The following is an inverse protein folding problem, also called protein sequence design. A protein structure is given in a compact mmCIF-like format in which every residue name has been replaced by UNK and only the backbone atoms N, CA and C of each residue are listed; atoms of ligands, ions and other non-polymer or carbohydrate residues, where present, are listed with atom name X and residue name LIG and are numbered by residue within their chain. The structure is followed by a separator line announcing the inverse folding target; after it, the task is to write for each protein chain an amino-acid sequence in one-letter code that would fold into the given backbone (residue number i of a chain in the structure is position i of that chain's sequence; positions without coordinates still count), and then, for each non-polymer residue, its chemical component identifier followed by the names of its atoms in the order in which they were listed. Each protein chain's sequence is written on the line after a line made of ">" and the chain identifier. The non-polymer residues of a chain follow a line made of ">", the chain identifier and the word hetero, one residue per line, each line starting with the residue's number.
data_IF_376670831221
#
_entry.id   IF_376670831221
#
_cell.length_a   1.000
_cell.length_b   1.000
_cell.length_c   1.000
_cell.angle_alpha   90.00
_cell.angle_beta   90.00
_cell.angle_gamma   90.00
#
_symmetry.space_group_name_H-M   'P 1'
#
loop_
_entity.id
_entity.type
_entity.pdbx_description
1 polymer ?
#
# COMPACT_ATOMS: atom_id res chain seq x y z
N UNK A 1 7.57 -17.84 -6.16
CA UNK A 1 8.16 -16.88 -5.53
C UNK A 1 9.25 -16.10 -6.34
N UNK A 2 9.46 -14.85 -6.62
CA UNK A 2 10.75 -14.53 -7.30
C UNK A 2 11.54 -14.15 -6.09
N UNK A 3 13.03 -14.93 -6.21
CA UNK A 3 13.99 -14.75 -5.11
C UNK A 3 14.40 -13.33 -5.03
N UNK A 4 14.33 -12.60 -6.51
CA UNK A 4 15.23 -11.82 -6.84
C UNK A 4 14.61 -10.09 -6.47
N UNK A 5 13.46 -10.36 -6.29
CA UNK A 5 12.05 -9.15 -6.11
C UNK A 5 12.65 -9.20 -4.37
N UNK A 6 12.37 -10.18 -3.56
CA UNK A 6 12.45 -10.35 -2.18
C UNK A 6 13.91 -9.66 -1.79
N UNK A 7 14.69 -9.90 -2.48
CA UNK A 7 16.67 -9.40 -2.48
C UNK A 7 16.11 -7.89 -2.72
N UNK A 8 15.58 -7.29 -3.72
CA UNK A 8 15.57 -5.49 -3.81
C UNK A 8 14.65 -5.27 -2.99
N UNK A 9 13.53 -5.69 -2.62
CA UNK A 9 12.73 -5.28 -1.04
C UNK A 9 13.25 -5.08 -0.18
N UNK A 10 14.04 -6.42 0.18
CA UNK A 10 15.55 -6.22 1.48
C UNK A 10 16.55 -5.17 1.35
N UNK A 11 17.07 -5.13 0.07
CA UNK A 11 17.95 -3.92 -0.18
C UNK A 11 17.10 -2.73 0.25
N UNK A 12 15.44 -2.55 -0.14
CA UNK A 12 14.93 -0.96 0.01
C UNK A 12 14.20 -0.82 1.29
N UNK A 13 14.40 -1.76 2.03
CA UNK A 13 13.89 -1.79 3.35
C UNK A 13 15.05 -1.32 3.91
N UNK A 14 16.37 -1.95 3.88
CA UNK A 14 17.81 -1.37 4.64
C UNK A 14 18.04 0.29 4.25
N UNK A 15 17.86 0.65 3.36
CA UNK A 15 17.81 1.88 2.87
C UNK A 15 16.89 3.16 3.93
N UNK A 16 15.49 2.29 4.03
CA UNK A 16 14.75 2.58 4.49
C UNK A 16 14.58 2.96 6.21
N UNK A 17 15.66 2.39 6.79
CA UNK A 17 15.99 2.23 8.05
C UNK A 17 17.29 3.04 8.23
N UNK A 18 18.15 3.28 7.05
CA UNK A 18 19.30 4.07 7.62
C UNK A 18 18.66 5.39 7.02
N UNK A 19 18.44 6.39 5.88
CA UNK A 19 18.10 7.05 5.55
C UNK A 19 16.68 7.38 5.75
N UNK A 20 15.86 6.99 6.50
CA UNK A 20 14.57 6.98 6.42
C UNK A 20 13.09 6.80 4.91
N UNK A 21 12.29 6.35 5.83
CA UNK A 21 11.40 5.57 4.98
C UNK A 21 11.07 7.02 4.16
N UNK A 22 11.14 7.84 4.48
CA UNK A 22 10.11 9.46 4.40
C UNK A 22 11.07 9.91 2.80
N UNK A 23 12.22 9.68 3.26
CA UNK A 23 13.49 9.59 1.88
C UNK A 23 13.35 8.86 0.54
N UNK A 24 13.77 7.55 0.96
CA UNK A 24 13.26 6.71 0.23
C UNK A 24 11.90 6.22 -0.61
N UNK A 25 10.80 6.96 -0.22
CA UNK A 25 9.62 6.49 -1.06
C UNK A 25 9.48 7.80 -1.67
N UNK A 26 10.64 8.99 -1.98
CA UNK A 26 10.47 9.72 -3.46
C UNK A 26 11.03 9.17 -4.62
N UNK A 27 11.87 7.76 -4.14
CA UNK A 27 12.67 7.66 -5.40
C UNK A 27 11.42 6.37 -6.00
N UNK A 28 10.60 6.44 -5.51
CA UNK A 28 9.53 4.71 -6.10
C UNK A 28 8.51 5.62 -7.17
N UNK A 29 8.12 5.14 -8.12
CA UNK A 29 7.77 5.67 -9.39
C UNK A 29 6.33 5.69 -8.52
N UNK A 30 6.21 7.19 -9.47
CA UNK A 30 4.60 7.53 -8.85
C UNK A 30 3.59 8.04 -9.80
N UNK A 31 3.55 7.21 -11.16
CA UNK A 31 2.44 7.43 -12.08
C UNK A 31 1.39 6.49 -11.50
N UNK A 32 0.32 7.16 -11.11
CA UNK A 32 -1.03 6.85 -11.12
C UNK A 32 -1.49 5.01 -11.69
N UNK A 33 -0.77 4.63 -13.24
CA UNK A 33 -0.50 3.43 -13.85
C UNK A 33 0.27 2.41 -12.62
N UNK A 34 1.11 2.86 -12.04
CA UNK A 34 1.72 2.01 -10.79
C UNK A 34 0.76 1.33 -10.09
N UNK A 35 -0.54 2.16 -9.15
CA UNK A 35 -1.37 1.46 -8.33
C UNK A 35 -2.07 0.59 -8.44
N UNK A 36 -2.62 0.10 -9.47
CA UNK A 36 -2.73 -1.19 -9.67
C UNK A 36 -1.75 -2.54 -10.09
N UNK A 37 -0.90 -2.32 -10.41
CA UNK A 37 0.47 -3.53 -10.22
C UNK A 37 0.44 -3.80 -8.45
N UNK A 38 1.02 -2.33 -8.00
CA UNK A 38 1.23 -2.27 -6.57
C UNK A 38 0.04 -3.28 -5.89
N UNK A 39 -1.22 -2.89 -5.92
CA UNK A 39 -2.14 -3.79 -5.56
C UNK A 39 -2.24 -5.03 -5.62
N UNK A 40 -1.79 -5.18 -7.32
CA UNK A 40 -1.44 -6.91 -7.63
C UNK A 40 -0.42 -7.30 -7.08
N UNK A 41 0.23 -6.81 -6.81
CA UNK A 41 1.62 -7.11 -6.15
C UNK A 41 1.31 -7.60 -4.60
N UNK A 42 0.86 -6.78 -3.67
CA UNK A 42 0.10 -6.90 -2.50
C UNK A 42 -0.60 -8.10 -2.24
N UNK A 43 -1.59 -8.63 -3.21
CA UNK A 43 -2.58 -9.75 -3.05
C UNK A 43 -1.73 -11.02 -3.03
N UNK A 44 -0.61 -11.01 -3.80
CA UNK A 44 0.07 -12.21 -4.02
C UNK A 44 1.03 -12.29 -2.70
N UNK A 45 1.37 -11.34 -1.92
CA UNK A 45 1.97 -11.67 -0.91
C UNK A 45 1.25 -12.33 0.54
N UNK A 46 1.31 -13.75 0.78
CA UNK A 46 0.67 -14.31 1.78
C UNK A 46 0.62 -13.63 3.45
N UNK A 47 0.13 -13.83 3.98
CA UNK A 47 -0.08 -12.90 5.05
C UNK A 47 0.77 -13.67 6.20
N UNK A 48 0.47 -15.19 5.80
CA UNK A 48 1.17 -16.23 6.61
C UNK A 48 2.60 -16.25 6.88
N UNK A 49 3.28 -15.84 5.42
CA UNK A 49 4.73 -15.90 5.02
C UNK A 49 5.23 -14.94 5.94
N UNK A 50 5.95 -15.42 6.98
CA UNK A 50 6.94 -14.22 7.68
C UNK A 50 8.37 -14.20 6.99
N UNK A 51 8.68 -14.67 5.88
CA UNK A 51 9.75 -14.66 5.19
C UNK A 51 9.70 -13.42 4.19
N UNK A 52 8.94 -13.28 3.62
CA UNK A 52 8.90 -12.02 2.65
C UNK A 52 8.51 -10.88 2.57
N UNK A 53 7.81 -10.89 4.20
CA UNK A 53 7.48 -9.91 4.75
C UNK A 53 8.27 -8.12 4.45
N UNK A 54 9.44 -7.90 3.96
CA UNK A 54 9.47 -6.77 3.25
C UNK A 54 9.31 -6.21 2.16
N UNK A 55 8.61 -7.94 1.33
CA UNK A 55 7.89 -6.95 -0.06
C UNK A 55 6.68 -6.81 0.41
N UNK A 56 6.14 -7.01 1.43
CA UNK A 56 4.76 -6.80 1.94
C UNK A 56 5.07 -5.23 2.46
N UNK A 57 5.79 -4.76 3.08
CA UNK A 57 6.30 -3.41 3.77
C UNK A 57 6.35 -2.22 2.49
N UNK A 58 7.44 -2.98 1.45
CA UNK A 58 7.81 -2.05 0.11
C UNK A 58 6.59 -1.89 -0.51
N UNK A 59 5.97 -2.60 -0.30
CA UNK A 59 4.50 -2.54 -1.31
C UNK A 59 3.54 -1.57 -0.66
N UNK A 60 3.43 -2.10 0.89
CA UNK A 60 2.59 -1.34 1.30
C UNK A 60 3.11 0.53 1.59
N UNK A 61 4.32 0.37 1.75
CA UNK A 61 4.73 2.06 1.58
C UNK A 61 4.49 2.59 0.08
N UNK A 62 4.48 1.87 -0.81
CA UNK A 62 4.88 2.18 -2.40
C UNK A 62 2.92 2.75 -2.71
N UNK A 63 2.22 1.98 -2.32
CA UNK A 63 0.85 2.10 -2.37
C UNK A 63 0.54 3.34 -1.53
N UNK A 64 0.79 3.78 -0.17
CA UNK A 64 0.57 4.73 0.59
C UNK A 64 0.85 5.67 -0.09
N UNK A 65 2.45 6.11 -0.91
CA UNK A 65 2.36 7.33 -2.22
C UNK A 65 1.68 7.35 -3.01
N UNK A 66 1.18 6.12 -3.64
CA UNK A 66 0.35 6.58 -4.74
C UNK A 66 -1.20 6.48 -4.37
N UNK A 67 -1.63 6.84 -3.24
CA UNK A 67 -2.67 6.91 -2.72
C UNK A 67 -2.91 8.69 -2.67
N UNK A 68 -2.03 9.35 -2.66
CA UNK A 68 -1.43 10.84 -2.70
C UNK A 68 -1.03 11.34 -4.14
N UNK A 69 -1.43 10.71 -5.50
CA UNK A 69 -1.86 11.06 -6.69
C UNK A 69 -2.87 11.95 -6.66
N UNK A 70 -2.59 13.54 -7.43
CA UNK A 70 -3.50 14.36 -7.06
C UNK A 70 -4.83 13.98 -8.44
N UNK A 71 -5.61 12.20 -8.55
CA UNK A 71 -6.12 12.57 -9.66
C UNK A 71 -7.39 11.28 -8.71
N UNK A 72 -8.42 11.16 -9.29
CA UNK A 72 -9.35 10.42 -8.38
C UNK A 72 -9.16 9.22 -8.72
N UNK A 73 -9.21 8.29 -7.52
CA UNK A 73 -9.22 7.13 -8.11
C UNK A 73 -10.27 6.51 -9.18
N UNK A 74 -11.50 6.36 -8.92
CA UNK A 74 -12.58 6.54 -10.22
C UNK A 74 -11.62 6.21 -11.18
N UNK A 75 -10.85 7.23 -11.77
CA UNK A 75 -10.61 7.38 -13.17
C UNK A 75 -9.51 6.13 -13.32
N UNK A 76 -8.43 5.53 -12.40
CA UNK A 76 -7.46 5.03 -12.27
C UNK A 76 -7.81 3.29 -12.12
N UNK A 77 -9.31 3.11 -11.61
CA UNK A 77 -9.79 1.65 -11.99
C UNK A 77 -10.66 1.22 -13.22
N UNK A 78 -9.66 0.01 -13.80
CA UNK A 78 -9.90 -0.11 -14.73
C UNK A 78 -10.84 -1.33 -15.12
N UNK A 79 -11.83 -1.40 -13.96
CA UNK A 79 -12.82 -2.32 -14.31
C UNK A 79 -14.31 -1.12 -14.03
N UNK A 80 -14.15 -0.26 -13.64
CA UNK A 80 -15.25 0.74 -13.52
C UNK A 80 -16.55 0.16 -12.87
N UNK A 81 -15.90 -0.40 -12.00
CA UNK A 81 -16.86 -1.24 -10.92
C UNK A 81 -16.77 -0.55 -9.20
N UNK A 82 -15.61 0.27 -9.04
CA UNK A 82 -15.44 1.35 -8.24
C UNK A 82 -14.88 0.12 -6.85
N UNK A 83 -14.56 -0.94 -6.92
CA UNK A 83 -14.23 -1.83 -6.54
C UNK A 83 -12.18 -1.71 -6.04
N UNK A 84 -11.52 -0.71 -6.66
CA UNK A 84 -10.19 -0.30 -6.66
C UNK A 84 -10.44 0.33 -4.73
N UNK A 85 -10.67 1.10 -4.46
CA UNK A 85 -10.94 1.84 -3.20
C UNK A 85 -10.89 0.59 -1.99
N UNK A 86 -12.63 0.26 -1.85
CA UNK A 86 -12.74 -1.00 -1.03
C UNK A 86 -11.94 -1.92 -0.93
N UNK A 87 -10.78 -2.60 -2.18
CA UNK A 87 -10.31 -3.86 -1.90
C UNK A 87 -8.76 -2.92 -1.32
N UNK A 88 -8.27 -1.96 -1.61
CA UNK A 88 -7.30 -1.11 -0.86
C UNK A 88 -7.31 -1.36 0.25
N UNK A 89 -8.27 -0.38 1.38
CA UNK A 89 -8.87 -0.49 2.46
C UNK A 89 -8.98 -1.73 3.11
N UNK A 90 -9.52 -3.57 2.53
CA UNK A 90 -9.42 -4.09 3.09
C UNK A 90 -8.09 -4.93 3.39
N UNK A 91 -7.55 -4.88 2.18
CA UNK A 91 -5.80 -5.30 2.35
C UNK A 91 -5.45 -4.63 3.16
N UNK A 92 -5.10 -3.19 3.74
CA UNK A 92 -4.71 -2.60 4.38
C UNK A 92 -5.44 -3.08 6.20
N UNK A 93 -6.09 -3.26 6.29
CA UNK A 93 -6.93 -3.28 7.05
C UNK A 93 -6.59 -5.32 7.74
N UNK A 94 -6.41 -6.04 6.61
CA UNK A 94 -5.55 -7.17 7.19
C UNK A 94 -4.20 -7.04 7.56
N UNK A 95 -3.75 -5.90 7.19
CA UNK A 95 -2.24 -5.97 7.85
C UNK A 95 -2.10 -4.89 8.70
N UNK A 96 -3.16 -4.30 9.33
CA UNK A 96 -2.98 -3.91 10.70
C UNK A 96 -2.95 -4.61 11.68
N UNK A 97 -3.10 -5.97 11.31
CA UNK A 97 -2.79 -7.24 12.64
C UNK A 97 -1.63 -7.89 12.72
N UNK A 98 -0.70 -7.54 11.69
CA UNK A 98 0.21 -7.80 11.64
C UNK A 98 1.16 -7.53 12.51
N UNK A 99 2.60 -7.59 12.71
CA UNK A 99 3.40 -7.48 14.09
C UNK A 99 4.70 -6.58 12.96
N UNK A 100 4.71 -5.25 13.65
CA UNK A 100 6.78 -4.73 13.42
C UNK A 100 6.00 -3.97 12.00
N UNK A 101 7.12 -3.60 11.45
CA UNK A 101 6.94 -2.45 9.84
C UNK A 101 5.63 -2.55 8.93
N UNK A 102 5.42 -3.62 8.83
CA UNK A 102 4.31 -4.01 8.18
C UNK A 102 3.50 -2.88 8.37
N UNK A 103 2.24 -3.31 9.90
CA UNK A 103 1.60 -2.45 10.22
C UNK A 103 1.53 -1.10 10.16
N UNK A 104 2.67 -0.43 10.63
CA UNK A 104 3.04 0.81 10.47
C UNK A 104 2.71 1.40 8.76
N UNK A 105 3.47 0.92 8.02
CA UNK A 105 3.11 1.55 6.71
C UNK A 105 1.82 1.15 6.33
N UNK A 106 0.60 -0.01 6.23
CA UNK A 106 -0.47 0.07 6.35
C UNK A 106 -1.85 0.77 6.93
N UNK A 107 -1.32 1.26 7.86
CA UNK A 107 -1.91 2.51 8.80
C UNK A 107 -1.42 4.13 8.17
N UNK A 108 -0.02 3.85 7.46
CA UNK A 108 -0.06 5.19 6.92
C UNK A 108 -0.65 4.94 5.37
N UNK A 109 -0.67 3.90 4.89
CA UNK A 109 -1.55 3.75 3.39
C UNK A 109 -2.79 3.54 3.61
N UNK A 110 -3.75 3.63 4.70
CA UNK A 110 -5.27 4.07 5.22
C UNK A 110 -5.13 5.12 5.47
N UNK A 111 -4.52 5.94 6.65
CA UNK A 111 -4.72 7.38 7.03
C UNK A 111 -4.55 8.49 5.56
N UNK A 112 -3.57 7.46 4.91
CA UNK A 112 -3.49 8.52 3.35
C UNK A 112 -4.79 8.43 2.68
N UNK A 113 -5.40 7.43 1.80
CA UNK A 113 -6.70 7.15 1.58
C UNK A 113 -7.76 8.17 2.23
N UNK A 114 -7.81 7.76 3.29
CA UNK A 114 -9.02 8.42 4.21
C UNK A 114 -8.80 10.29 4.40
N UNK A 115 -7.69 10.63 4.10
CA UNK A 115 -7.18 11.93 4.20
C UNK A 115 -7.18 12.41 2.84
N UNK A 116 -7.93 11.87 1.40
CA UNK A 116 -8.21 11.92 0.35
C UNK A 116 -9.62 12.92 0.00
N UNK A 117 -9.76 14.26 -0.81
CA UNK A 117 -10.96 14.55 -0.95
C UNK A 117 -11.56 14.07 -1.60
N UNK A 118 -11.43 13.16 -2.96
CA UNK A 118 -12.35 12.65 -3.56
C UNK A 118 -12.90 10.64 -2.45
N UNK A 119 -12.35 10.70 -1.24
CA UNK A 119 -12.91 9.88 -0.76
C UNK A 119 -14.72 10.09 0.00
N UNK A 120 -15.59 8.96 0.10
CA UNK A 120 -16.90 9.11 0.24
C UNK A 120 -16.33 8.89 1.96
N UNK A 121 -17.46 9.67 2.42
CA UNK A 121 -17.53 9.41 3.82
C UNK A 121 -18.48 8.51 4.42
N UNK A 122 -18.98 7.47 3.31
CA UNK A 122 -19.08 6.32 4.13
C UNK A 122 -17.66 5.26 3.94
N UNK A 123 -16.92 5.08 3.51
CA UNK A 123 -15.79 4.45 3.74
C UNK A 123 -15.01 4.60 5.03
N UNK A 124 -14.74 5.88 5.33
CA UNK A 124 -14.13 6.22 6.63
C UNK A 124 -15.25 6.15 7.67
N UNK A 125 -17.02 6.14 7.56
CA UNK A 125 -17.32 5.34 8.77
C UNK A 125 -17.73 3.83 8.66
N UNK A 126 -17.51 3.12 7.84
CA UNK A 126 -17.05 1.44 7.96
C UNK A 126 -15.96 1.31 8.16
N UNK A 127 -15.01 1.90 7.82
CA UNK A 127 -13.74 2.01 8.92
C UNK A 127 -13.65 1.80 10.11
N UNK A 128 -14.28 3.16 10.92
CA UNK A 128 -14.32 3.23 11.83
C UNK A 128 -14.96 2.40 13.01
N UNK A 129 -16.04 1.62 12.28
CA UNK A 129 -16.80 0.58 12.81
C UNK A 129 -16.57 -0.98 12.75
N UNK A 130 -15.30 -0.94 11.88
CA UNK A 130 -14.58 -2.11 11.65
C UNK A 130 -14.07 -2.71 13.14
#
# INVERSE_FOLDING_TARGET
>A
RDPKLHRLFQVVYAFCKVRGRKHIVKFFPNAAADLEPVLRLLHRCDPADHVTWEVRYGALLWLSMLSLVPFDLSTIDSTAEGTLVPDMVRLCQARLADAGPTRDAAAMCVAGLMKRPDMDQTVLRDFMRW
#
